data_IF_348368529410
#
_entry.id   IF_348368529410
#
_cell.length_a   1.000
_cell.length_b   1.000
_cell.length_c   1.000
_cell.angle_alpha   90.00
_cell.angle_beta   90.00
_cell.angle_gamma   90.00
#
_symmetry.space_group_name_H-M   'P 1'
#
loop_
_entity.id
_entity.type
_entity.pdbx_description
1 polymer ?
#
# COMPACT_ATOMS: atom_id res chain seq x y z
N UNK A 1 4.92 3.83 32.50
CA UNK A 1 4.68 3.81 32.07
C UNK A 1 5.66 4.10 30.66
N UNK A 2 6.32 5.09 30.86
CA UNK A 2 7.49 5.58 29.24
C UNK A 2 7.92 4.61 29.55
N UNK A 3 8.81 4.28 30.80
CA UNK A 3 10.24 3.78 30.70
C UNK A 3 9.94 1.61 30.28
N UNK A 4 8.81 1.65 30.67
CA UNK A 4 8.31 0.08 30.15
C UNK A 4 8.04 0.32 28.72
N UNK A 5 7.53 1.32 28.10
CA UNK A 5 7.22 0.77 26.89
C UNK A 5 8.66 1.16 25.70
N UNK A 6 9.42 2.00 26.26
CA UNK A 6 10.80 2.19 25.46
C UNK A 6 11.64 0.92 25.57
N UNK A 7 11.59 0.21 26.61
CA UNK A 7 12.31 -0.93 27.00
C UNK A 7 11.72 -2.44 26.02
N UNK A 8 10.29 -2.14 25.65
CA UNK A 8 10.27 -3.04 25.16
C UNK A 8 10.16 -2.67 23.16
N UNK A 9 10.24 -1.41 23.28
CA UNK A 9 9.96 -0.90 21.90
C UNK A 9 12.26 -1.42 21.36
N UNK A 10 12.93 -0.83 22.25
CA UNK A 10 14.10 -1.23 22.03
C UNK A 10 14.44 -2.88 21.72
N UNK A 11 13.65 -3.65 22.52
CA UNK A 11 13.92 -5.11 22.28
C UNK A 11 12.85 -5.48 20.86
N UNK A 12 11.95 -5.18 20.45
CA UNK A 12 11.61 -5.17 19.11
C UNK A 12 12.38 -4.86 17.66
N UNK A 13 13.08 -3.44 18.04
CA UNK A 13 13.73 -2.98 17.01
C UNK A 13 14.88 -3.50 17.00
N UNK A 14 15.44 -4.38 17.70
CA UNK A 14 16.68 -5.32 17.55
C UNK A 14 16.31 -6.59 16.53
N UNK A 15 14.94 -7.27 16.33
CA UNK A 15 14.16 -7.87 15.41
C UNK A 15 14.20 -7.47 13.90
N UNK A 16 14.44 -5.65 14.20
CA UNK A 16 13.91 -5.52 12.02
C UNK A 16 15.04 -5.64 11.29
N UNK A 17 16.26 -6.82 11.93
CA UNK A 17 17.14 -7.05 11.16
C UNK A 17 16.69 -8.42 10.56
N UNK A 18 15.53 -9.11 10.92
CA UNK A 18 14.95 -10.12 10.38
C UNK A 18 15.44 -11.30 11.35
N UNK A 19 14.20 -12.41 11.28
CA UNK A 19 14.70 -14.18 12.16
C UNK A 19 14.61 -14.43 11.44
N UNK A 20 15.82 -15.85 11.24
CA UNK A 20 15.43 -16.88 10.31
C UNK A 20 14.34 -18.18 10.80
N UNK A 21 13.91 -18.22 10.41
CA UNK A 21 13.02 -19.63 11.04
C UNK A 21 13.39 -21.05 10.15
N UNK A 22 13.74 -21.76 10.78
CA UNK A 22 14.58 -23.26 9.94
C UNK A 22 13.43 -24.14 9.95
N UNK A 23 12.37 -23.92 10.32
CA UNK A 23 11.67 -24.77 9.77
C UNK A 23 10.80 -24.72 8.38
N UNK A 24 10.97 -23.19 7.48
CA UNK A 24 10.76 -22.97 6.31
C UNK A 24 11.29 -22.38 5.47
N UNK A 25 12.82 -22.24 6.29
CA UNK A 25 14.03 -21.18 5.28
C UNK A 25 13.41 -20.25 4.80
N UNK A 26 12.96 -19.34 5.63
CA UNK A 26 12.77 -18.10 5.09
C UNK A 26 12.89 -16.96 6.57
N UNK A 27 13.63 -15.62 6.32
CA UNK A 27 13.64 -14.83 6.98
C UNK A 27 12.26 -14.48 7.52
N UNK A 28 11.65 -14.29 8.49
CA UNK A 28 10.93 -13.63 8.78
C UNK A 28 10.91 -12.12 9.54
N UNK A 29 10.73 -10.83 8.54
CA UNK A 29 10.24 -9.77 8.76
C UNK A 29 8.90 -9.23 9.47
N UNK A 30 9.13 -8.29 10.66
CA UNK A 30 7.54 -7.17 10.91
C UNK A 30 6.98 -7.32 9.84
N UNK A 31 5.48 -7.46 10.16
CA UNK A 31 4.58 -7.01 8.80
C UNK A 31 4.83 -5.60 8.92
N UNK A 32 4.44 -4.49 9.76
CA UNK A 32 5.17 -3.31 9.16
C UNK A 32 6.18 -2.86 8.17
N UNK A 33 6.87 -3.62 8.31
CA UNK A 33 7.98 -3.90 7.01
C UNK A 33 7.54 -3.79 5.85
N UNK A 34 6.71 -4.54 5.29
CA UNK A 34 6.32 -5.23 4.35
C UNK A 34 5.01 -4.31 3.78
N UNK A 35 4.88 -3.99 2.29
CA UNK A 35 4.17 -3.63 1.79
C UNK A 35 2.65 -4.15 1.88
N UNK A 36 1.85 -3.85 2.00
CA UNK A 36 0.82 -4.11 1.86
C UNK A 36 -0.68 -4.53 1.21
N UNK A 37 -0.15 -3.51 -0.11
CA UNK A 37 -1.26 -3.32 -1.23
C UNK A 37 0.09 -3.37 -2.29
N UNK A 38 -0.73 -3.76 -3.66
CA UNK A 38 -0.03 -3.83 -5.10
C UNK A 38 -0.75 -3.41 -5.79
N UNK A 39 -0.55 -2.42 -6.89
CA UNK A 39 -2.04 -2.41 -8.16
C UNK A 39 -0.76 -2.58 -9.11
N UNK A 40 -1.04 -2.83 -10.22
CA UNK A 40 -0.26 -2.98 -11.43
C UNK A 40 -1.03 -1.89 -12.44
N UNK A 41 -0.40 -0.74 -13.00
CA UNK A 41 -0.64 -0.12 -14.33
C UNK A 41 0.23 -0.22 -15.24
N UNK A 42 -0.46 -0.41 -16.42
CA UNK A 42 0.01 -0.46 -17.56
C UNK A 42 0.11 1.10 -18.03
N UNK A 43 1.66 1.48 -18.03
CA UNK A 43 1.78 3.21 -18.62
C UNK A 43 2.36 2.70 -20.02
N UNK A 44 1.35 3.51 -21.38
CA UNK A 44 1.49 3.76 -22.55
C UNK A 44 2.54 5.00 -22.78
N UNK A 45 3.12 4.57 -24.17
CA UNK A 45 4.61 5.26 -23.42
C UNK A 45 4.41 7.10 -23.78
N UNK A 46 3.29 7.38 -24.06
CA UNK A 46 2.45 9.04 -23.78
C UNK A 46 2.31 9.81 -22.39
N UNK A 47 1.89 8.81 -21.81
CA UNK A 47 1.41 8.70 -20.29
C UNK A 47 2.91 8.42 -18.88
N UNK A 48 4.04 7.98 -19.76
CA UNK A 48 4.82 8.45 -19.06
C UNK A 48 5.35 9.84 -18.35
N UNK A 49 6.16 9.71 -17.11
CA UNK A 49 6.31 10.28 -15.86
C UNK A 49 6.93 11.60 -16.66
N UNK A 50 7.13 12.76 -16.31
CA UNK A 50 8.21 13.63 -16.70
C UNK A 50 9.54 13.35 -15.88
N UNK A 51 10.21 13.04 -16.88
CA UNK A 51 11.93 12.47 -16.48
C UNK A 51 12.30 13.25 -15.62
N UNK A 52 12.65 12.58 -14.25
CA UNK A 52 13.33 12.92 -13.26
C UNK A 52 14.51 13.16 -13.71
N UNK A 53 15.80 13.92 -12.28
CA UNK A 53 17.53 13.38 -12.94
C UNK A 53 17.78 12.53 -12.45
N UNK A 54 16.74 12.24 -11.62
CA UNK A 54 17.15 10.58 -10.72
C UNK A 54 16.80 9.49 -11.84
N UNK A 55 15.40 9.72 -12.40
CA UNK A 55 15.01 8.72 -13.16
C UNK A 55 14.66 9.41 -14.49
N UNK A 56 15.69 9.14 -15.42
CA UNK A 56 15.27 9.30 -17.24
C UNK A 56 14.89 8.92 -17.59
N UNK A 57 13.93 9.68 -18.61
CA UNK A 57 13.05 8.88 -19.69
C UNK A 57 14.21 7.85 -20.21
N UNK A 58 13.10 6.36 -20.12
CA UNK A 58 13.83 4.75 -20.80
C UNK A 58 13.62 5.44 -22.77
N UNK A 59 15.47 5.02 -22.98
CA UNK A 59 15.45 4.79 -24.45
C UNK A 59 14.19 4.06 -25.22
N UNK A 60 13.54 4.35 -26.55
CA UNK A 60 12.41 3.47 -26.80
C UNK A 60 12.62 2.53 -27.64
N UNK A 61 14.05 2.11 -27.63
CA UNK A 61 14.45 0.98 -28.07
C UNK A 61 14.36 -0.27 -27.08
N UNK A 62 14.91 0.41 -25.47
CA UNK A 62 14.67 -1.00 -24.60
C UNK A 62 12.96 -1.49 -24.69
N UNK A 63 12.00 -0.65 -24.37
CA UNK A 63 10.81 -0.84 -24.36
C UNK A 63 10.43 -1.56 -25.68
N UNK A 64 11.07 -1.03 -26.66
CA UNK A 64 10.27 -2.23 -27.87
C UNK A 64 10.59 -3.64 -27.71
N UNK A 65 11.78 -4.03 -27.23
CA UNK A 65 13.06 -5.27 -27.09
C UNK A 65 12.69 -6.26 -25.76
N UNK A 66 11.98 -5.41 -24.79
CA UNK A 66 12.41 -5.86 -23.63
C UNK A 66 10.99 -5.52 -22.69
N UNK A 67 10.12 -6.30 -22.02
CA UNK A 67 9.31 -5.97 -20.80
C UNK A 67 10.31 -4.92 -19.77
N UNK A 68 9.65 -3.83 -19.38
CA UNK A 68 10.13 -3.05 -18.54
C UNK A 68 8.78 -3.32 -17.01
N UNK A 69 9.52 -3.23 -16.14
CA UNK A 69 8.61 -3.28 -14.80
C UNK A 69 9.56 -2.11 -14.05
N UNK A 70 8.75 -1.26 -13.14
CA UNK A 70 9.05 -0.21 -12.54
C UNK A 70 8.42 -0.31 -11.18
N UNK A 71 9.17 -0.42 -10.11
CA UNK A 71 8.18 -0.41 -8.51
C UNK A 71 7.78 0.59 -8.00
N UNK A 72 7.20 1.57 -7.28
CA UNK A 72 6.62 2.97 -7.01
C UNK A 72 6.42 2.64 -5.65
N UNK A 73 7.22 2.89 -4.33
CA UNK A 73 6.24 2.92 -3.29
C UNK A 73 5.77 4.25 -2.84
N UNK A 74 4.07 4.15 -2.86
CA UNK A 74 4.02 5.49 -2.17
C UNK A 74 3.01 4.71 -0.89
N UNK A 75 3.20 5.76 0.04
CA UNK A 75 2.56 5.95 1.76
C UNK A 75 1.49 6.73 1.80
N UNK A 76 0.73 6.34 3.23
CA UNK A 76 -0.61 6.96 3.46
C UNK A 76 0.20 8.51 3.72
N UNK A 77 -0.60 9.44 3.30
CA UNK A 77 -0.64 10.90 3.28
C UNK A 77 -0.45 10.90 5.20
N UNK A 78 0.32 12.16 5.70
CA UNK A 78 0.25 12.27 6.93
C UNK A 78 -1.06 12.13 7.86
N UNK A 79 -1.41 11.57 9.27
CA UNK A 79 -2.31 11.98 9.77
C UNK A 79 -3.33 10.80 9.58
N UNK A 80 -3.01 10.04 9.06
CA UNK A 80 -4.32 8.73 8.57
C UNK A 80 -3.87 7.63 9.59
N UNK A 81 -4.51 7.25 9.95
CA UNK A 81 -4.38 5.78 10.78
C UNK A 81 -3.57 4.49 9.68
N UNK A 82 -2.09 4.18 10.41
CA UNK A 82 -1.28 3.02 10.04
C UNK A 82 -2.19 1.90 9.85
N UNK A 83 -3.38 1.49 9.97
CA UNK A 83 -4.36 0.18 9.66
C UNK A 83 -4.98 0.86 8.31
N UNK A 84 -5.33 2.04 8.05
CA UNK A 84 -5.61 2.89 6.47
C UNK A 84 -4.46 2.54 5.36
N UNK A 85 -3.23 2.04 5.10
CA UNK A 85 -2.61 1.59 4.36
C UNK A 85 -2.87 -0.19 4.43
N UNK A 86 -3.22 -0.57 5.13
CA UNK A 86 -3.32 -2.32 5.33
C UNK A 86 -4.11 -2.47 5.43
N UNK A 87 -5.08 -3.40 3.81
CA UNK A 87 -5.88 -4.33 4.00
C UNK A 87 -5.58 -5.41 4.78
N UNK A 88 -4.49 -5.81 5.39
CA UNK A 88 -3.92 -6.42 5.98
C UNK A 88 -5.09 -7.36 6.88
N UNK A 89 -5.69 -8.58 6.78
CA UNK A 89 -6.98 -9.18 6.97
C UNK A 89 -7.78 -8.25 7.82
N UNK A 90 -9.46 -8.40 7.25
CA UNK A 90 -10.39 -7.71 8.91
C UNK A 90 -9.72 -8.04 10.16
N UNK A 91 -9.74 -6.40 10.59
CA UNK A 91 -9.56 -6.99 11.92
C UNK A 91 -10.34 -7.58 12.68
N UNK A 92 -9.45 -8.49 13.79
CA UNK A 92 -10.60 -9.21 14.20
C UNK A 92 -11.78 -8.71 15.33
N UNK A 93 -13.35 -8.99 14.77
CA UNK A 93 -14.62 -8.24 15.25
C UNK A 93 -14.06 -7.53 16.42
N UNK A 94 -13.36 -7.62 17.93
CA UNK A 94 -13.65 -7.08 18.63
C UNK A 94 -12.48 -5.29 18.11
N UNK A 95 -11.45 -5.78 17.30
CA UNK A 95 -10.80 -4.60 16.65
C UNK A 95 -11.36 -3.50 15.64
N UNK A 96 -12.16 -4.52 15.42
CA UNK A 96 -13.47 -3.41 14.26
C UNK A 96 -13.68 -2.00 14.39
N UNK A 97 -13.84 -1.24 15.86
CA UNK A 97 -13.99 0.15 15.99
C UNK A 97 -12.52 1.03 15.93
N UNK A 98 -11.51 0.04 15.97
CA UNK A 98 -10.44 0.70 16.08
C UNK A 98 -9.57 0.74 14.66
N UNK A 99 -10.30 0.24 13.68
CA UNK A 99 -9.66 0.12 12.48
C UNK A 99 -10.39 1.39 11.80
N UNK A 100 -9.44 2.23 11.59
CA UNK A 100 -9.35 3.82 10.90
C UNK A 100 -10.72 4.39 11.75
N UNK A 101 -10.68 5.91 11.37
CA UNK A 101 -12.22 6.76 11.26
C UNK A 101 -13.44 6.32 11.08
N UNK A 102 -13.54 5.16 10.52
CA UNK A 102 -15.01 4.79 9.72
C UNK A 102 -15.43 3.96 11.41
N UNK A 103 -14.35 3.42 12.06
CA UNK A 103 -15.54 2.35 13.00
C UNK A 103 -15.73 2.91 13.94
N UNK A 104 -15.98 4.61 14.30
CA UNK A 104 -16.44 5.34 14.96
C UNK A 104 -18.26 5.14 14.63
N UNK A 105 -19.10 4.61 15.42
CA UNK A 105 -20.80 5.32 15.15
C UNK A 105 -20.84 6.36 15.20
N UNK A 106 -22.13 6.96 14.83
CA UNK A 106 -22.90 7.74 14.76
C UNK A 106 -23.19 8.55 15.50
N UNK A 107 -23.69 7.84 16.93
CA UNK A 107 -24.21 8.46 17.85
C UNK A 107 -23.09 9.27 18.55
N UNK A 108 -21.78 8.65 18.70
CA UNK A 108 -20.41 9.36 19.33
C UNK A 108 -20.16 10.30 18.51
N UNK A 109 -20.28 10.41 17.01
CA UNK A 109 -20.45 11.74 15.93
C UNK A 109 -21.06 12.80 16.07
N UNK A 110 -22.18 12.48 16.92
CA UNK A 110 -23.68 13.27 16.86
C UNK A 110 -23.23 14.35 17.90
N UNK A 111 -22.25 13.86 18.89
CA UNK A 111 -21.68 14.33 20.20
C UNK A 111 -20.86 15.61 19.69
N UNK A 112 -20.08 15.66 19.09
CA UNK A 112 -19.03 16.22 18.29
C UNK A 112 -19.67 17.89 17.96
N UNK A 113 -18.82 19.05 18.44
CA UNK A 113 -19.08 20.09 18.17
C UNK A 113 -19.25 20.44 16.55
N UNK A 114 -20.01 21.36 16.09
CA UNK A 114 -19.93 21.13 14.62
C UNK A 114 -18.72 21.78 13.65
N UNK A 115 -17.65 21.81 13.93
CA UNK A 115 -16.73 22.47 13.34
C UNK A 115 -15.53 21.17 13.51
N UNK A 116 -15.87 20.43 14.68
CA UNK A 116 -15.59 19.07 14.96
C UNK A 116 -15.17 17.98 13.73
N UNK A 117 -17.44 17.95 13.84
CA UNK A 117 -17.93 17.33 12.81
C UNK A 117 -17.21 17.30 11.84
N UNK A 118 -17.45 18.39 10.85
CA UNK A 118 -16.55 18.65 9.71
C UNK A 118 -15.26 18.19 9.53
N UNK A 119 -14.07 18.33 10.51
CA UNK A 119 -13.34 18.40 10.61
C UNK A 119 -13.27 16.25 10.35
N UNK A 120 -13.64 15.97 11.21
CA UNK A 120 -13.56 14.26 11.28
C UNK A 120 -14.34 13.42 9.99
N UNK A 121 -15.53 14.36 9.60
CA UNK A 121 -16.00 13.78 8.09
C UNK A 121 -15.05 14.16 7.40
N UNK A 122 -14.31 15.38 6.78
CA UNK A 122 -13.40 15.13 5.64
C UNK A 122 -11.98 14.23 6.12
N UNK A 123 -11.45 13.81 7.48
CA UNK A 123 -10.64 13.06 7.72
C UNK A 123 -10.75 11.73 7.91
N UNK A 124 -11.72 11.40 7.59
CA UNK A 124 -12.47 9.70 7.43
C UNK A 124 -13.26 9.70 5.78
N UNK A 125 -13.44 10.94 5.40
CA UNK A 125 -13.54 10.99 3.55
C UNK A 125 -12.39 10.49 2.91
N UNK A 126 -10.71 11.07 3.53
CA UNK A 126 -9.45 10.84 2.92
C UNK A 126 -8.98 9.39 3.29
N UNK A 127 -9.30 8.99 4.24
CA UNK A 127 -9.09 7.67 5.02
C UNK A 127 -9.96 6.88 3.46
N UNK A 128 -11.10 7.13 3.19
CA UNK A 128 -11.79 5.91 2.44
C UNK A 128 -11.34 6.30 0.72
N UNK A 129 -11.18 7.78 0.77
CA UNK A 129 -10.49 7.93 -0.90
C UNK A 129 -8.89 7.55 -0.75
N UNK A 130 -8.17 7.56 -0.10
CA UNK A 130 -7.11 6.81 -0.17
C UNK A 130 -7.26 5.19 -0.33
N UNK A 131 -8.13 4.36 0.76
CA UNK A 131 -7.94 3.11 0.23
C UNK A 131 -8.73 2.99 -1.09
N UNK A 132 -9.60 3.47 -1.22
CA UNK A 132 -10.15 3.54 -2.89
C UNK A 132 -9.37 3.09 -4.17
N UNK A 133 -8.47 4.16 -4.07
CA UNK A 133 -6.74 4.31 -5.03
C UNK A 133 -6.72 2.91 -5.61
N UNK A 134 -6.17 1.92 -4.22
CA UNK A 134 -5.42 0.83 -4.78
C UNK A 134 -6.71 -0.20 -4.88
N UNK A 135 -7.69 -0.36 -4.93
CA UNK A 135 -8.82 -1.28 -6.01
C UNK A 135 -9.06 -2.77 -5.25
N UNK A 136 -9.92 -3.39 -5.93
CA UNK A 136 -9.84 -4.66 -5.52
C UNK A 136 -8.94 -5.79 -6.51
N UNK A 137 -8.38 -7.05 -5.79
CA UNK A 137 -7.49 -7.30 -6.43
C UNK A 137 -7.72 -7.63 -7.97
N UNK A 138 -9.05 -8.48 -8.14
CA UNK A 138 -9.63 -8.93 -9.54
C UNK A 138 -9.47 -7.26 -10.47
N UNK A 139 -9.39 -6.24 -10.24
CA UNK A 139 -9.23 -5.28 -11.14
C UNK A 139 -8.05 -4.91 -11.49
N UNK A 140 -6.82 -4.73 -9.88
CA UNK A 140 -5.56 -3.97 -10.14
C UNK A 140 -4.80 -4.55 -9.97
N UNK A 141 -5.19 -5.78 -9.50
CA UNK A 141 -3.67 -6.90 -9.63
C UNK A 141 -3.37 -7.52 -11.03
N UNK A 142 -3.70 -7.36 -11.80
CA UNK A 142 -3.63 -7.75 -13.18
C UNK A 142 -3.57 -8.76 -13.41
N UNK A 143 -4.34 -10.21 -12.72
CA UNK A 143 -4.69 -11.44 -12.77
C UNK A 143 -5.37 -11.81 -14.14
N UNK A 144 -5.24 -10.78 -15.29
CA UNK A 144 -5.78 -11.03 -16.46
C UNK A 144 -4.94 -12.44 -17.37
N UNK A 145 -5.85 -13.00 -18.10
CA UNK A 145 -4.97 -13.77 -19.09
C UNK A 145 -3.70 -13.25 -20.04
N UNK A 146 -2.86 -13.83 -20.30
CA UNK A 146 -1.68 -12.88 -20.61
C UNK A 146 -1.86 -12.99 -21.91
N UNK A 147 -1.91 -11.34 -22.76
CA UNK A 147 -2.01 -10.69 -24.13
C UNK A 147 -1.04 -11.17 -25.00
N UNK A 148 -0.92 -12.23 -25.48
CA UNK A 148 0.26 -12.24 -26.48
C UNK A 148 0.09 -11.74 -27.90
N UNK A 149 0.52 -10.43 -28.03
CA UNK A 149 0.72 -9.37 -29.35
C UNK A 149 2.32 -9.66 -29.69
N UNK A 150 2.95 -10.62 -29.94
CA UNK A 150 3.84 -10.60 -30.34
C UNK A 150 3.60 -11.61 -31.89
N UNK A 151 2.95 -11.10 -32.96
CA UNK A 151 3.36 -11.42 -34.09
C UNK A 151 3.90 -12.60 -34.22
N UNK A 152 4.25 -14.04 -34.27
CA UNK A 152 5.30 -14.55 -34.92
C UNK A 152 6.29 -14.26 -35.81
N UNK A 153 7.41 -13.86 -35.08
CA UNK A 153 8.27 -13.36 -36.81
C UNK A 153 8.55 -14.28 -37.45
N UNK A 154 8.05 -14.36 -38.54
CA UNK A 154 8.75 -16.06 -39.82
C UNK A 154 9.97 -16.10 -39.70
N UNK A 155 10.43 -17.71 -38.93
CA UNK A 155 11.93 -18.03 -39.76
C UNK A 155 11.88 -17.65 -40.64
N UNK A 156 13.44 -17.19 -40.78
CA UNK A 156 13.93 -17.31 -42.30
C UNK A 156 14.92 -17.96 -42.28
#
# INVERSE_FOLDING_TARGET
SSTFNTSINAIRRYQNRGIYDVHTNMMQYPSIMQPTHTRIEQVAPEDEPAPTPVFPRLPPAVARNAQVLDIYYESAPAGMAPSSSSKQRPAADFLAPFDGLSGVSDDIKDLLPPACRAAFDRAAQREVDWAARWGNETDVCARGEPIIDRAVVPFR
#
